data_IF_645374541115
#
_entry.id   IF_645374541115
#
_cell.length_a   1.000
_cell.length_b   1.000
_cell.length_c   1.000
_cell.angle_alpha   90.00
_cell.angle_beta   90.00
_cell.angle_gamma   90.00
#
_symmetry.space_group_name_H-M   'P 1'
#
loop_
_entity.id
_entity.type
_entity.pdbx_description
1 polymer ?
#
# COMPACT_ATOMS: atom_id res chain seq x y z
N UNK A 1 15.59 27.43 -12.71
CA UNK A 1 15.66 25.97 -12.00
C UNK A 1 14.66 26.15 -10.82
N UNK A 2 13.49 25.62 -10.90
CA UNK A 2 12.97 25.77 -9.01
C UNK A 2 13.67 24.73 -8.58
N UNK A 3 13.17 25.16 -7.18
CA UNK A 3 13.51 23.83 -6.05
C UNK A 3 12.69 22.66 -6.49
N UNK A 4 11.66 22.88 -7.04
CA UNK A 4 10.46 21.49 -6.85
C UNK A 4 11.55 20.93 -8.25
N UNK A 5 11.85 21.18 -9.36
CA UNK A 5 12.46 20.63 -10.43
C UNK A 5 14.27 19.65 -10.61
N UNK A 6 14.78 20.53 -8.95
CA UNK A 6 15.93 19.77 -8.47
C UNK A 6 15.46 18.57 -7.90
N UNK A 7 14.99 18.82 -6.89
CA UNK A 7 13.81 17.51 -6.45
C UNK A 7 13.58 16.67 -6.91
N UNK A 8 13.10 16.98 -8.14
CA UNK A 8 12.27 15.67 -8.74
C UNK A 8 13.55 15.02 -9.78
N UNK A 9 14.71 15.98 -10.40
CA UNK A 9 15.60 15.31 -10.58
C UNK A 9 16.86 14.87 -9.93
N UNK A 10 16.72 15.11 -8.28
CA UNK A 10 17.38 14.00 -7.44
C UNK A 10 16.44 12.87 -7.29
N UNK A 11 15.19 12.64 -7.37
CA UNK A 11 14.60 11.73 -7.05
C UNK A 11 14.80 10.71 -7.74
N UNK A 12 14.61 11.07 -9.10
CA UNK A 12 15.05 10.39 -10.21
C UNK A 12 16.77 9.78 -10.83
N UNK A 13 16.89 10.57 -10.03
CA UNK A 13 18.40 10.44 -10.59
C UNK A 13 19.24 9.33 -9.21
N UNK A 14 18.39 9.37 -7.88
CA UNK A 14 18.57 8.63 -7.08
C UNK A 14 18.09 7.42 -7.46
N UNK A 15 16.89 7.22 -8.24
CA UNK A 15 15.85 5.83 -8.58
C UNK A 15 16.75 5.20 -9.82
N UNK A 16 17.24 5.76 -10.52
CA UNK A 16 17.99 5.54 -11.51
C UNK A 16 19.14 4.57 -10.89
N UNK A 17 20.18 5.27 -10.28
CA UNK A 17 20.90 4.12 -9.23
C UNK A 17 20.61 3.74 -8.70
N UNK A 18 19.78 2.93 -8.37
CA UNK A 18 19.43 2.32 -7.55
C UNK A 18 18.97 1.04 -8.31
N UNK A 19 18.04 1.60 -9.60
CA UNK A 19 17.60 0.62 -11.17
C UNK A 19 18.74 -0.20 -10.98
N UNK A 20 20.22 0.61 -11.44
CA UNK A 20 22.11 0.23 -11.91
C UNK A 20 22.43 -0.84 -10.90
N UNK A 21 21.89 -1.29 -9.67
CA UNK A 21 22.16 -1.90 -8.81
C UNK A 21 23.54 -1.31 -7.98
N UNK A 22 24.04 0.06 -7.87
CA UNK A 22 24.66 1.22 -7.56
C UNK A 22 24.22 1.14 -5.76
N UNK A 23 23.98 0.23 -5.06
CA UNK A 23 23.84 -0.01 -3.72
C UNK A 23 24.85 0.47 -2.74
N UNK A 24 24.65 1.93 -2.38
CA UNK A 24 25.46 2.84 -1.48
C UNK A 24 24.78 4.23 -1.25
N UNK A 25 25.83 4.79 -2.01
CA UNK A 25 25.86 6.66 -1.76
C UNK A 25 24.19 7.06 -2.13
N UNK A 26 23.89 6.52 -2.94
CA UNK A 26 22.89 6.34 -3.78
C UNK A 26 21.29 5.90 -3.21
N UNK A 27 21.39 5.23 -2.37
CA UNK A 27 20.41 4.92 -1.38
C UNK A 27 20.27 6.13 -0.31
N UNK A 28 21.36 5.96 0.19
CA UNK A 28 21.62 6.74 1.56
C UNK A 28 20.90 8.38 0.87
N UNK A 29 20.96 9.28 -0.31
CA UNK A 29 21.14 10.10 -0.69
C UNK A 29 19.13 10.34 -1.36
N UNK A 30 19.24 9.01 -2.10
CA UNK A 30 17.46 9.25 -2.14
C UNK A 30 16.59 9.39 -0.46
N UNK A 31 17.32 8.09 0.33
CA UNK A 31 16.53 8.36 1.87
C UNK A 31 16.53 9.95 2.40
N UNK A 32 18.08 10.20 2.47
CA UNK A 32 17.98 11.83 2.44
C UNK A 32 17.10 13.24 2.03
N UNK A 33 17.19 12.89 0.42
CA UNK A 33 16.33 13.63 -0.24
C UNK A 33 15.44 13.54 -0.09
N UNK A 34 14.48 12.25 -0.15
CA UNK A 34 13.31 11.83 0.36
C UNK A 34 12.59 12.68 1.59
N UNK A 35 13.62 12.22 2.74
CA UNK A 35 13.44 12.58 4.07
C UNK A 35 12.66 13.97 4.40
N UNK A 36 13.73 14.78 3.57
CA UNK A 36 13.97 16.08 3.78
C UNK A 36 12.61 16.85 2.55
N UNK A 37 12.89 16.32 1.82
CA UNK A 37 11.23 16.44 0.82
C UNK A 37 10.28 16.46 1.50
N UNK A 38 9.81 15.19 1.94
CA UNK A 38 8.68 14.88 2.83
C UNK A 38 8.95 16.09 4.07
N UNK A 39 10.16 16.09 4.93
CA UNK A 39 9.99 17.56 5.56
C UNK A 39 9.46 18.46 4.92
N UNK A 40 10.44 19.16 4.05
CA UNK A 40 10.05 20.42 3.81
C UNK A 40 8.47 20.76 3.24
N UNK A 41 8.32 19.88 2.65
CA UNK A 41 6.99 19.78 1.95
C UNK A 41 5.47 20.00 2.86
N UNK A 42 5.96 19.21 4.22
CA UNK A 42 4.70 19.62 5.41
C UNK A 42 5.06 20.49 6.09
N UNK A 43 5.92 21.52 5.88
CA UNK A 43 6.07 22.83 6.91
C UNK A 43 5.32 23.68 5.64
N UNK A 44 5.39 23.63 4.69
CA UNK A 44 5.05 24.24 3.60
C UNK A 44 3.44 24.13 3.74
N UNK A 45 2.61 23.06 4.15
CA UNK A 45 1.31 22.74 3.85
C UNK A 45 0.83 22.51 5.38
N UNK A 46 0.80 24.07 5.90
CA UNK A 46 0.34 23.82 7.30
C UNK A 46 -0.83 23.35 7.76
N UNK A 47 -2.10 23.25 6.84
CA UNK A 47 -3.49 22.99 7.09
C UNK A 47 -3.76 21.46 6.76
N UNK A 48 -3.03 20.47 6.23
CA UNK A 48 -3.51 19.01 6.42
C UNK A 48 -2.21 18.14 6.46
N UNK A 49 -2.29 17.43 7.54
CA UNK A 49 -1.63 16.53 8.69
C UNK A 49 -1.53 15.08 6.79
N UNK A 50 -2.51 15.18 6.91
CA UNK A 50 -2.85 14.18 5.82
C UNK A 50 -1.76 13.69 4.59
N UNK A 51 -1.35 15.21 4.15
CA UNK A 51 -0.81 15.06 3.36
C UNK A 51 0.56 14.60 3.03
N UNK A 52 1.26 14.65 4.96
CA UNK A 52 1.99 14.05 4.66
C UNK A 52 2.73 12.79 4.46
N UNK A 53 1.30 11.76 4.83
CA UNK A 53 1.27 9.97 4.55
C UNK A 53 1.22 10.17 3.60
N UNK A 54 0.55 11.10 2.40
CA UNK A 54 0.49 11.21 1.07
C UNK A 54 2.24 10.82 0.21
N UNK A 55 2.47 12.02 0.46
CA UNK A 55 3.83 12.14 0.14
C UNK A 55 5.19 11.16 0.45
N UNK A 56 4.60 10.65 1.49
CA UNK A 56 5.80 9.89 2.28
C UNK A 56 5.51 7.70 1.59
N UNK A 57 4.03 8.10 1.20
CA UNK A 57 3.53 6.65 0.53
C UNK A 57 4.30 6.61 -0.78
N UNK A 58 4.03 7.70 -1.54
CA UNK A 58 4.94 7.81 -2.53
C UNK A 58 5.86 7.19 -3.03
N UNK A 59 6.87 7.85 -2.00
CA UNK A 59 8.25 7.13 -1.31
C UNK A 59 8.65 6.14 -1.42
N UNK A 60 7.81 5.38 -0.16
CA UNK A 60 7.56 4.09 0.63
C UNK A 60 7.42 3.11 -1.02
N UNK A 61 6.02 3.48 -1.08
CA UNK A 61 5.83 2.46 -2.68
C UNK A 61 7.08 2.15 -3.48
N UNK A 62 7.64 3.47 -4.26
CA UNK A 62 8.65 3.71 -4.62
C UNK A 62 9.97 2.84 -4.58
N UNK A 63 10.10 3.11 -3.61
CA UNK A 63 11.16 1.50 -2.88
C UNK A 63 10.74 0.20 -2.81
N UNK A 64 9.55 0.15 -2.36
CA UNK A 64 9.25 -1.45 -2.33
C UNK A 64 8.71 -1.74 -3.62
N UNK A 65 8.44 -0.97 -4.69
CA UNK A 65 8.70 -1.46 -6.25
C UNK A 65 9.61 -1.98 -6.71
N UNK A 66 10.63 -1.51 -6.73
CA UNK A 66 12.40 -1.74 -6.65
C UNK A 66 12.82 -2.54 -5.86
N UNK A 67 11.65 -3.37 -4.84
CA UNK A 67 12.10 -4.76 -4.14
C UNK A 67 13.14 -4.12 -2.81
N UNK A 68 13.52 -2.82 -2.50
CA UNK A 68 14.03 -1.99 -1.84
C UNK A 68 13.46 -2.18 -0.32
N UNK A 69 13.25 -3.57 0.45
CA UNK A 69 12.56 -3.36 1.46
C UNK A 69 13.55 -2.74 2.61
N UNK A 70 14.55 -2.69 2.93
CA UNK A 70 15.57 -2.21 3.45
C UNK A 70 15.64 -0.56 3.50
N UNK A 71 15.35 -0.22 2.18
CA UNK A 71 15.30 1.19 1.97
C UNK A 71 14.28 1.94 2.56
N UNK A 72 12.65 1.00 2.53
CA UNK A 72 11.71 1.79 2.78
C UNK A 72 11.68 1.73 4.52
N UNK A 73 12.04 0.72 4.71
CA UNK A 73 12.47 0.60 5.99
C UNK A 73 12.76 1.92 7.17
N UNK A 74 14.06 1.67 6.60
CA UNK A 74 14.82 3.27 6.81
C UNK A 74 14.61 4.36 6.89
N UNK A 75 13.51 4.50 5.68
CA UNK A 75 13.04 6.35 5.52
C UNK A 75 11.58 6.19 6.30
N UNK A 76 10.91 4.84 6.63
CA UNK A 76 9.68 5.03 7.82
C UNK A 76 10.82 5.25 9.02
N UNK A 77 11.26 4.64 9.41
CA UNK A 77 12.26 4.85 11.14
C UNK A 77 12.59 6.48 10.67
N UNK A 78 13.08 6.78 10.09
CA UNK A 78 13.31 8.42 9.29
C UNK A 78 12.17 9.65 9.88
N UNK A 79 11.13 9.04 9.10
CA UNK A 79 10.24 9.68 9.58
C UNK A 79 9.92 9.33 10.95
N UNK A 80 9.74 8.45 11.74
CA UNK A 80 9.21 8.18 13.30
C UNK A 80 10.36 9.32 13.82
N UNK A 81 11.43 9.52 13.38
CA UNK A 81 12.52 10.57 14.39
C UNK A 81 11.45 12.01 14.33
N UNK A 82 11.01 12.55 13.47
CA UNK A 82 10.11 13.48 13.28
C UNK A 82 8.31 13.33 14.54
N UNK A 83 8.36 12.72 15.03
CA UNK A 83 7.76 12.07 16.03
C UNK A 83 7.11 13.64 17.29
N UNK A 84 7.91 14.38 17.12
CA UNK A 84 7.27 15.56 18.12
C UNK A 84 6.07 16.09 17.21
N UNK A 85 6.06 16.00 15.41
CA UNK A 85 5.03 16.42 14.57
C UNK A 85 3.86 15.35 14.22
N UNK A 86 4.71 14.01 14.26
CA UNK A 86 3.23 13.55 14.22
C UNK A 86 2.38 12.78 14.98
N UNK A 87 2.46 13.01 16.38
CA UNK A 87 1.77 13.16 17.52
C UNK A 87 1.75 11.86 17.59
N UNK A 88 2.81 10.90 17.84
CA UNK A 88 2.96 9.44 17.98
C UNK A 88 2.51 8.86 19.66
N UNK A 89 1.62 8.21 19.49
CA UNK A 89 0.55 8.11 20.63
C UNK A 89 1.57 6.53 21.52
N UNK A 90 2.36 5.61 20.67
CA UNK A 90 2.78 4.57 21.35
C UNK A 90 3.68 4.07 20.33
N UNK A 91 4.60 3.24 20.98
CA UNK A 91 5.48 2.07 20.31
C UNK A 91 5.24 1.15 20.91
N UNK A 92 5.12 -0.01 19.82
CA UNK A 92 4.30 -1.66 19.87
C UNK A 92 5.95 -2.26 19.57
N UNK A 93 6.22 -2.87 20.29
CA UNK A 93 7.81 -4.02 19.56
C UNK A 93 7.13 -5.68 19.58
N UNK A 94 7.32 -6.16 18.21
CA UNK A 94 6.91 -7.15 17.60
C UNK A 94 7.86 -7.48 16.54
N UNK A 95 8.24 -9.25 17.47
CA UNK A 95 8.95 -9.77 16.78
C UNK A 95 10.50 -8.66 16.27
N UNK A 96 11.20 -9.01 16.94
CA UNK A 96 12.30 -7.55 16.79
C UNK A 96 12.21 -6.15 16.02
N UNK A 97 10.90 -6.19 15.43
CA UNK A 97 10.59 -4.57 14.60
C UNK A 97 9.29 -3.74 15.52
N UNK A 98 10.60 -2.37 16.00
CA UNK A 98 9.26 -1.55 16.75
C UNK A 98 8.22 -0.63 15.62
N UNK A 99 7.27 -0.62 15.99
CA UNK A 99 5.96 -0.35 14.96
C UNK A 99 5.81 1.00 15.65
N UNK A 100 5.71 2.15 15.12
CA UNK A 100 5.16 3.50 15.45
C UNK A 100 3.61 3.48 15.55
N UNK A 101 2.34 3.54 16.57
CA UNK A 101 1.61 3.91 16.51
C UNK A 101 1.36 5.45 16.51
N UNK A 102 0.77 5.99 14.86
CA UNK A 102 0.87 7.10 14.63
C UNK A 102 -0.48 8.06 14.93
N UNK A 103 -1.33 8.69 15.30
CA UNK A 103 -2.45 9.59 14.73
C UNK A 103 -2.93 9.57 13.11
N UNK A 104 -1.95 9.72 12.22
CA UNK A 104 -2.05 9.70 11.20
C UNK A 104 -2.28 8.07 10.45
N UNK A 105 -3.40 7.71 9.98
CA UNK A 105 -3.33 6.41 9.82
C UNK A 105 -2.58 5.95 8.30
N UNK A 106 -2.39 6.69 7.61
CA UNK A 106 -1.27 6.44 6.13
C UNK A 106 -0.15 6.03 6.87
N UNK A 107 0.47 6.79 7.40
CA UNK A 107 2.11 5.94 7.91
C UNK A 107 1.89 4.90 8.98
N UNK A 108 0.58 4.46 9.80
CA UNK A 108 0.59 3.41 10.17
C UNK A 108 0.43 2.03 8.75
N UNK A 109 -0.62 2.41 8.01
CA UNK A 109 -0.39 1.77 6.95
C UNK A 109 0.40 1.56 6.53
N UNK A 110 1.88 2.84 5.71
CA UNK A 110 3.19 2.07 5.41
C UNK A 110 3.64 1.44 6.46
N UNK A 111 3.82 1.40 7.82
CA UNK A 111 4.76 0.80 8.02
C UNK A 111 4.08 -0.71 8.02
N UNK A 112 2.92 -1.07 7.90
CA UNK A 112 2.24 -2.73 7.54
C UNK A 112 2.56 -3.16 6.38
N UNK A 113 2.64 -2.24 5.69
CA UNK A 113 2.74 -2.49 3.99
C UNK A 113 4.25 -3.09 3.80
N UNK A 114 5.18 -2.07 4.60
CA UNK A 114 6.83 -2.41 4.27
C UNK A 114 6.70 -4.02 5.37
N UNK A 115 6.19 -4.12 6.22
CA UNK A 115 6.01 -5.43 7.19
C UNK A 115 6.08 -6.77 6.65
N UNK A 116 4.54 -6.32 5.95
CA UNK A 116 3.68 -7.40 5.15
C UNK A 116 5.01 -8.19 4.14
N UNK A 117 5.22 -6.75 2.94
CA UNK A 117 5.96 -6.95 2.11
C UNK A 117 7.48 -8.04 3.04
N UNK A 118 7.58 -7.76 3.87
CA UNK A 118 8.80 -8.36 4.20
C UNK A 118 8.63 -9.97 4.42
N UNK A 119 7.73 -9.91 5.13
CA UNK A 119 7.54 -11.42 5.62
C UNK A 119 7.01 -12.23 3.90
N UNK A 120 5.87 -11.32 3.00
CA UNK A 120 5.89 -12.10 1.81
C UNK A 120 4.53 -12.67 1.45
N UNK A 121 4.32 -13.86 0.72
CA UNK A 121 3.31 -14.89 1.46
C UNK A 121 3.45 -15.53 2.48
N UNK A 122 4.29 -15.36 3.20
CA UNK A 122 4.09 -16.04 4.12
C UNK A 122 3.97 -17.66 4.32
N UNK A 123 3.35 -18.37 5.32
CA UNK A 123 3.05 -19.55 5.35
C UNK A 123 1.49 -19.79 4.96
N UNK A 124 1.58 -21.36 4.30
CA UNK A 124 0.26 -21.39 4.02
C UNK A 124 -0.77 -21.80 5.86
N UNK A 125 -1.73 -21.78 5.44
CA UNK A 125 -2.82 -21.90 6.68
C UNK A 125 -2.42 -22.73 7.71
N UNK A 126 -1.93 -23.61 7.17
CA UNK A 126 -1.44 -25.18 7.98
C UNK A 126 0.14 -24.94 8.85
N UNK A 127 0.85 -24.16 8.73
CA UNK A 127 1.75 -23.45 9.49
C UNK A 127 3.37 -24.20 8.56
N UNK A 128 2.79 -24.40 6.59
CA UNK A 128 3.79 -24.84 5.93
C UNK A 128 4.52 -23.75 5.48
N UNK A 129 5.86 -23.87 5.06
CA UNK A 129 6.57 -22.77 3.67
C UNK A 129 5.50 -23.39 2.47
N UNK A 130 4.58 -22.69 1.59
CA UNK A 130 4.76 -22.47 0.67
C UNK A 130 5.28 -23.03 -0.79
N UNK A 131 5.02 -24.05 -1.84
CA UNK A 131 6.17 -24.37 -2.67
C UNK A 131 6.35 -23.11 -3.74
N UNK A 132 7.21 -23.33 -3.94
CA UNK A 132 7.64 -22.21 -5.40
C UNK A 132 6.35 -22.32 -6.01
N UNK A 133 6.07 -20.83 -6.63
CA UNK A 133 4.79 -20.48 -7.29
C UNK A 133 3.47 -20.79 -7.00
N UNK A 134 3.28 -20.94 -5.83
CA UNK A 134 2.34 -21.35 -4.51
C UNK A 134 1.18 -20.11 -5.15
N UNK A 135 0.12 -20.75 -6.21
CA UNK A 135 -1.00 -19.35 -6.49
C UNK A 135 -2.25 -19.47 -5.30
N UNK A 136 -2.11 -20.18 -4.25
CA UNK A 136 -3.00 -20.33 -3.24
C UNK A 136 -3.18 -19.76 -2.28
N UNK A 137 -4.19 -19.76 -1.04
CA UNK A 137 -3.91 -18.82 -0.20
C UNK A 137 -2.66 -19.51 0.57
N UNK A 138 -2.20 -17.73 1.32
CA UNK A 138 -1.57 -18.65 2.03
C UNK A 138 -1.49 -16.70 3.37
N UNK A 139 -1.85 -16.92 4.31
CA UNK A 139 -1.26 -16.30 6.07
C UNK A 139 -1.27 -14.77 5.17
N UNK A 140 -0.07 -14.74 4.56
CA UNK A 140 0.63 -13.53 4.22
C UNK A 140 -0.16 -12.51 2.97
N UNK A 141 -0.77 -13.52 1.98
CA UNK A 141 -1.91 -12.92 1.06
C UNK A 141 -3.26 -12.41 2.20
N UNK A 142 -3.82 -13.19 2.96
CA UNK A 142 -4.90 -12.99 3.34
C UNK A 142 -4.76 -11.26 4.48
N UNK A 143 -3.53 -11.46 4.82
CA UNK A 143 -2.95 -10.25 5.68
C UNK A 143 -2.90 -8.92 4.92
N UNK A 144 -2.35 -9.24 3.67
CA UNK A 144 -2.51 -8.23 2.67
C UNK A 144 -3.71 -7.69 2.42
N UNK A 145 -4.53 -8.37 1.92
CA UNK A 145 -6.10 -8.42 1.49
C UNK A 145 -7.11 -6.88 2.02
N UNK A 146 -7.03 -8.14 3.46
CA UNK A 146 -7.84 -7.61 4.44
C UNK A 146 -7.02 -6.00 5.02
N UNK A 147 -5.69 -6.21 4.97
CA UNK A 147 -5.29 -4.37 5.08
C UNK A 147 -5.75 -4.19 3.87
N UNK A 148 -5.65 -4.14 3.00
CA UNK A 148 -5.83 -3.07 1.95
C UNK A 148 -7.55 -2.90 2.01
N UNK A 149 -8.19 -4.17 1.86
CA UNK A 149 -9.92 -3.78 2.38
C UNK A 149 -9.88 -2.78 3.79
N UNK A 150 -9.40 -2.63 4.83
CA UNK A 150 -9.40 -2.11 5.65
C UNK A 150 -9.02 -0.35 5.59
N UNK A 151 -7.97 -0.14 5.55
CA UNK A 151 -7.33 1.12 4.86
C UNK A 151 -8.23 1.87 3.66
N UNK A 152 -8.96 0.59 2.75
CA UNK A 152 -9.58 2.14 1.60
C UNK A 152 -10.75 2.30 2.06
N UNK A 153 -11.15 2.22 3.11
CA UNK A 153 -12.65 2.44 3.76
C UNK A 153 -12.44 4.03 4.76
N UNK A 154 -11.08 3.97 5.28
CA UNK A 154 -10.85 5.03 6.28
C UNK A 154 -10.00 6.19 5.79
N UNK A 155 -9.59 6.30 4.72
CA UNK A 155 -9.18 7.12 3.65
C UNK A 155 -9.16 6.92 2.12
N UNK A 156 -9.69 7.62 1.50
CA UNK A 156 -9.92 7.63 -0.09
C UNK A 156 -8.57 7.79 -1.12
N UNK A 157 -7.50 8.29 -0.35
CA UNK A 157 -6.16 8.38 -0.98
C UNK A 157 -5.48 7.07 -1.07
N UNK A 158 -5.95 5.76 -0.68
CA UNK A 158 -5.42 4.93 -1.27
C UNK A 158 -6.40 4.55 -2.21
N UNK A 159 -7.33 4.40 -2.55
CA UNK A 159 -8.08 4.31 -3.81
C UNK A 159 -8.24 5.63 -5.08
N UNK A 160 -6.74 6.30 -4.87
CA UNK A 160 -6.28 6.59 -6.21
C UNK A 160 -5.45 6.12 -6.87
N UNK A 161 -5.82 6.24 -8.41
CA UNK A 161 -5.55 5.54 -9.15
C UNK A 161 -4.13 4.73 -9.45
N UNK A 162 -3.32 6.13 -9.48
CA UNK A 162 -1.90 5.76 -9.18
C UNK A 162 -0.89 4.81 -8.17
N UNK A 163 -1.46 4.81 -6.57
CA UNK A 163 -1.70 4.31 -5.65
C UNK A 163 -2.12 2.97 -5.52
N UNK A 164 -3.39 2.61 -6.28
CA UNK A 164 -3.90 1.36 -6.63
C UNK A 164 -3.24 0.54 -7.52
N UNK A 165 -2.03 0.70 -8.26
CA UNK A 165 -1.16 0.49 -9.47
C UNK A 165 0.22 0.38 -8.91
N UNK A 166 0.30 1.06 -7.65
CA UNK A 166 1.72 0.28 -7.06
C UNK A 166 1.36 -0.60 -6.12
N UNK A 167 0.30 -0.42 -5.60
CA UNK A 167 -0.28 -1.53 -4.92
C UNK A 167 -0.86 -2.72 -5.45
N UNK A 168 -1.30 -3.15 -6.48
CA UNK A 168 -1.64 -4.26 -7.37
C UNK A 168 -0.15 -4.93 -8.41
N UNK A 169 1.35 -3.87 -8.16
CA UNK A 169 2.24 -3.96 -8.66
C UNK A 169 3.05 -5.20 -7.41
N UNK A 170 2.71 -4.43 -6.23
CA UNK A 170 3.33 -4.96 -4.76
C UNK A 170 2.62 -6.63 -4.76
N UNK A 171 1.20 -6.46 -5.07
CA UNK A 171 0.57 -7.51 -4.65
C UNK A 171 1.27 -8.77 -5.81
N UNK A 172 0.94 -8.19 -6.82
CA UNK A 172 2.45 -9.45 -7.87
C UNK A 172 3.49 -9.86 -6.93
N UNK A 173 4.12 -8.86 -7.03
CA UNK A 173 5.76 -9.31 -6.96
C UNK A 173 5.90 -9.69 -5.41
N UNK A 174 5.22 -9.68 -4.69
CA UNK A 174 5.59 -10.03 -3.15
C UNK A 174 4.32 -11.28 -2.96
N UNK A 175 3.09 -11.38 -3.84
CA UNK A 175 2.06 -12.64 -2.87
C UNK A 175 2.18 -13.01 -4.33
N UNK A 176 2.08 -12.76 -5.62
CA UNK A 176 2.20 -12.95 -6.55
C UNK A 176 0.53 -13.63 -7.05
N UNK A 177 -0.10 -12.17 -5.74
CA UNK A 177 -1.68 -11.71 -6.01
C UNK A 177 -1.55 -11.10 -7.68
N UNK A 178 -2.77 -11.67 -8.85
CA UNK A 178 -2.76 -11.06 -10.18
C UNK A 178 -4.16 -10.74 -9.76
N UNK A 179 -3.91 -8.95 -9.97
CA UNK A 179 -5.33 -8.37 -10.00
C UNK A 179 -5.44 -8.35 -11.88
N UNK A 180 -6.29 -9.13 -12.24
CA UNK A 180 -7.01 -8.51 -13.34
C UNK A 180 -7.66 -7.01 -13.58
N UNK A 181 -6.49 -5.83 -13.66
CA UNK A 181 -6.95 -4.95 -14.26
C UNK A 181 -7.98 -5.24 -15.38
N UNK A 182 -9.37 -4.74 -15.43
CA UNK A 182 -9.99 -4.79 -15.99
C UNK A 182 -10.05 -2.92 -16.68
N UNK A 183 -9.16 -3.08 -17.28
CA UNK A 183 -8.92 -2.27 -18.39
C UNK A 183 -10.18 -2.40 -19.03
N UNK A 184 -11.28 -1.79 -18.85
CA UNK A 184 -12.35 -1.80 -20.01
C UNK A 184 -11.55 -1.10 -21.17
N UNK A 185 -10.54 -2.13 -22.19
CA UNK A 185 -10.07 -1.36 -23.42
C UNK A 185 -11.42 -1.28 -24.06
N UNK A 186 -12.18 -0.35 -24.30
CA UNK A 186 -13.79 0.04 -24.49
C UNK A 186 -13.90 -0.25 -26.11
N UNK A 187 -13.70 -2.46 -26.44
CA UNK A 187 -14.75 -2.55 -27.59
C UNK A 187 -16.19 -2.82 -27.17
N UNK A 188 -16.75 -1.11 -27.08
CA UNK A 188 -18.16 -1.23 -27.27
C UNK A 188 -18.78 -0.91 -28.86
N UNK A 189 -18.56 -1.94 -29.21
CA UNK A 189 -19.43 -2.49 -30.40
C UNK A 189 -20.13 -3.49 -30.77
N UNK A 190 -20.00 -4.52 -29.77
CA UNK A 190 -20.18 -6.07 -30.09
C UNK A 190 -20.90 -6.19 -29.48
N UNK A 191 -21.61 -6.03 -28.70
CA UNK A 191 -23.00 -6.01 -27.77
C UNK A 191 -24.45 -5.39 -27.98
N UNK A 192 -24.16 -4.59 -29.40
CA UNK A 192 -24.89 -4.08 -29.24
C UNK A 192 -25.93 -4.67 -31.18
N UNK A 193 -25.65 -5.75 -31.30
CA UNK A 193 -26.17 -6.79 -32.41
C UNK A 193 -27.45 -7.88 -32.23
N UNK A 194 -27.52 -7.92 -30.38
CA UNK A 194 -28.22 -9.21 -30.08
C UNK A 194 -29.50 -8.83 -29.15
N UNK A 195 -30.25 -8.44 -29.76
CA UNK A 195 -31.46 -8.03 -28.48
C UNK A 195 -32.48 -8.31 -29.81
N UNK A 196 -32.70 -9.91 -29.72
CA UNK A 196 -33.72 -10.66 -30.39
C UNK A 196 -34.87 -10.44 -29.02
N UNK A 197 -35.72 -9.56 -29.10
CA UNK A 197 -37.22 -9.50 -28.33
C UNK A 197 -37.57 -11.01 -27.94
N UNK A 198 -37.43 -11.86 -27.24
CA UNK A 198 -37.91 -12.80 -26.44
C UNK A 198 -39.02 -12.24 -24.91
N UNK A 199 -40.25 -11.60 -25.07
CA UNK A 199 -41.12 -11.49 -24.11
C UNK A 199 -40.78 -12.92 -23.28
N UNK A 200 -40.80 -12.99 -22.27
CA UNK A 200 -41.17 -13.79 -21.37
C UNK A 200 -41.17 -12.81 -19.79
N UNK A 201 -42.46 -12.36 -19.55
CA UNK A 201 -43.27 -12.03 -18.04
C UNK A 201 -43.01 -13.38 -16.61
N UNK A 202 -41.80 -13.32 -15.86
CA UNK A 202 -41.90 -14.52 -14.82
C UNK A 202 -41.58 -13.51 -13.55
N UNK A 203 -42.63 -13.56 -12.65
CA UNK A 203 -42.83 -12.91 -11.48
C UNK A 203 -42.37 -12.74 -10.32
N UNK A 204 -41.84 -11.59 -9.85
CA UNK A 204 -41.05 -10.78 -8.86
C UNK A 204 -42.18 -11.95 -7.27
N UNK A 205 -40.98 -12.40 -6.77
CA UNK A 205 -41.24 -12.50 -5.00
C UNK A 205 -39.90 -13.78 -4.18
N UNK A 206 -38.82 -12.59 -3.79
CA UNK A 206 -38.05 -13.24 -2.96
C UNK A 206 -37.62 -12.42 -1.73
N UNK A 207 -37.87 -11.28 -0.97
CA UNK A 207 -36.78 -10.36 -0.26
C UNK A 207 -36.33 -11.38 0.95
N UNK A 208 -35.16 -11.23 1.16
CA UNK A 208 -34.40 -12.01 1.86
C UNK A 208 -33.25 -11.00 2.77
N UNK A 209 -34.02 -10.43 3.76
CA UNK A 209 -33.23 -9.40 4.57
C UNK A 209 -31.79 -9.94 4.92
N UNK A 210 -30.97 -9.48 5.05
CA UNK A 210 -29.77 -9.48 5.89
C UNK A 210 -29.62 -8.37 6.70
N UNK A 211 -29.41 -8.86 7.99
CA UNK A 211 -29.63 -8.14 9.08
C UNK A 211 -28.29 -7.38 9.30
N UNK A 212 -27.92 -6.33 9.57
CA UNK A 212 -26.34 -5.50 9.54
C UNK A 212 -25.40 -6.37 11.31
N UNK A 213 -24.53 -6.86 10.75
CA UNK A 213 -23.63 -7.48 11.42
C UNK A 213 -22.81 -6.03 12.22
N UNK A 214 -23.07 -6.07 13.76
CA UNK A 214 -22.18 -5.72 14.47
C UNK A 214 -20.78 -5.05 13.95
N UNK A 215 -20.66 -3.28 14.59
CA UNK A 215 -18.89 -3.08 14.56
C UNK A 215 -18.13 -3.07 15.32
N UNK A 216 -18.30 -3.70 16.09
CA UNK A 216 -17.53 -3.58 17.71
C UNK A 216 -16.89 -5.01 17.70
N UNK A 217 -15.87 -5.17 16.88
CA UNK A 217 -14.57 -6.41 17.47
C UNK A 217 -13.86 -6.63 16.40
N UNK A 218 -12.63 -5.87 15.92
CA UNK A 218 -11.58 -6.41 15.17
C UNK A 218 -10.81 -6.92 15.79
N UNK A 219 -10.76 -8.42 15.64
CA UNK A 219 -9.50 -8.57 16.90
C UNK A 219 -8.39 -8.80 16.39
N UNK A 220 -6.97 -8.32 17.24
CA UNK A 220 -5.97 -7.99 17.18
C UNK A 220 -4.89 -8.95 16.78
N UNK A 221 -5.37 -10.62 16.88
CA UNK A 221 -5.05 -11.66 17.17
C UNK A 221 -4.56 -12.35 15.75
N UNK A 222 -4.19 -11.67 14.73
CA UNK A 222 -3.20 -12.20 13.59
C UNK A 222 -2.26 -11.83 13.58
N UNK A 223 -1.34 -11.55 14.30
CA UNK A 223 0.14 -10.83 14.61
C UNK A 223 0.94 -11.71 15.51
N UNK A 224 0.46 -12.73 15.90
CA UNK A 224 1.38 -13.73 17.26
C UNK A 224 1.69 -15.02 16.10
#
# INVERSE_FOLDING_TARGET
>A
MSIQDAISLLFEGSRLLLERGQTGSGTDLGLIVSSNLLWTRSKEDKSNKDLLGRYAAISVLSFLELGLIISARSLSKAISNYSKLLNSETSSECNNSKIFIFVILSLNFLQLLILTCQVGPGSLPNGNIPPPNHNGPTIGKAVYEAMIGGYSRFNGWISTPAIQESLATLAEMNFGIRFVTQQQDGNIPSDLMGVEVVDQEVDLHSHQALTPMNQSNLPLVLLL
#
